data_IF_391951273860
#
_entry.id   IF_391951273860
#
_cell.length_a   1.000
_cell.length_b   1.000
_cell.length_c   1.000
_cell.angle_alpha   90.00
_cell.angle_beta   90.00
_cell.angle_gamma   90.00
#
_symmetry.space_group_name_H-M   'P 1'
#
loop_
_entity.id
_entity.type
_entity.pdbx_description
1 polymer ?
#
# COMPACT_ATOMS: atom_id res chain seq x y z
N UNK A 1 -18.37 5.68 -21.67
CA UNK A 1 -17.74 6.36 -20.22
C UNK A 1 -17.35 5.89 -19.29
N UNK A 2 -16.01 5.55 -19.80
CA UNK A 2 -15.09 4.87 -18.88
C UNK A 2 -15.83 4.83 -17.08
N UNK A 3 -16.26 4.48 -16.04
CA UNK A 3 -16.52 4.69 -14.84
C UNK A 3 -15.45 4.75 -13.90
N UNK A 4 -15.55 5.60 -13.24
CA UNK A 4 -14.55 6.12 -12.00
C UNK A 4 -14.65 4.48 -11.09
N UNK A 5 -13.70 3.88 -10.91
CA UNK A 5 -14.12 2.86 -9.55
C UNK A 5 -13.55 3.40 -8.84
N UNK A 6 -14.43 3.08 -7.33
CA UNK A 6 -14.54 3.74 -6.02
C UNK A 6 -13.68 2.69 -5.26
N UNK A 7 -12.27 2.91 -5.36
CA UNK A 7 -11.45 2.02 -4.48
C UNK A 7 -11.52 2.63 -3.44
N UNK A 8 -11.78 2.23 -2.54
CA UNK A 8 -12.02 2.30 -0.95
C UNK A 8 -12.98 0.59 -0.57
N UNK A 9 -12.87 -0.54 -0.46
CA UNK A 9 -13.72 -1.68 -0.28
C UNK A 9 -14.96 -1.05 0.84
N UNK A 10 -16.15 -1.51 0.74
CA UNK A 10 -17.26 -0.60 0.71
C UNK A 10 -17.67 -1.02 2.29
N UNK A 11 -17.01 0.09 2.96
CA UNK A 11 -17.69 0.96 4.22
C UNK A 11 -18.97 1.36 4.10
N UNK A 12 -20.11 0.76 5.05
CA UNK A 12 -21.27 1.31 4.82
C UNK A 12 -21.06 2.75 5.10
N UNK A 13 -21.73 4.22 4.39
CA UNK A 13 -21.70 5.41 4.79
C UNK A 13 -22.43 6.43 5.91
N UNK A 14 -21.40 6.79 6.54
CA UNK A 14 -21.69 7.97 7.31
C UNK A 14 -20.98 9.35 7.64
N UNK A 15 -21.27 10.68 7.80
CA UNK A 15 -20.87 11.53 7.89
C UNK A 15 -19.66 11.45 8.33
N UNK A 16 -18.98 11.28 9.63
CA UNK A 16 -17.71 10.79 9.65
C UNK A 16 -17.00 10.99 8.68
N UNK A 17 -17.38 9.95 7.40
CA UNK A 17 -16.16 9.98 6.64
C UNK A 17 -15.20 10.87 5.71
N UNK A 18 -15.98 12.33 5.78
CA UNK A 18 -15.33 13.09 4.95
C UNK A 18 -13.90 13.42 5.77
N UNK A 19 -13.83 13.56 7.08
CA UNK A 19 -12.29 13.94 7.44
C UNK A 19 -11.72 12.83 7.80
N UNK A 20 -12.21 11.44 7.79
CA UNK A 20 -11.36 10.33 7.99
C UNK A 20 -11.05 9.60 6.17
N UNK A 21 -11.72 10.04 5.31
CA UNK A 21 -11.11 9.98 4.21
C UNK A 21 -10.18 10.48 3.70
N UNK A 22 -9.96 12.36 4.08
CA UNK A 22 -9.22 13.16 4.13
C UNK A 22 -7.89 12.63 4.39
N UNK A 23 -7.75 12.13 5.63
CA UNK A 23 -6.39 11.84 6.23
C UNK A 23 -6.05 10.62 6.25
N UNK A 24 -6.61 9.63 4.99
CA UNK A 24 -6.03 8.29 4.79
C UNK A 24 -5.65 9.10 2.77
N UNK A 25 -6.05 9.33 2.58
CA UNK A 25 -5.43 10.61 0.95
C UNK A 25 -4.60 11.10 1.32
N UNK A 26 -4.36 11.74 2.40
CA UNK A 26 -2.91 12.48 2.80
C UNK A 26 -1.68 11.69 3.33
N UNK A 27 -2.42 10.22 4.24
CA UNK A 27 -1.19 9.36 4.21
C UNK A 27 -0.77 8.63 3.33
N UNK A 28 -1.52 8.13 2.27
CA UNK A 28 -1.09 7.36 1.12
C UNK A 28 -0.24 8.30 -0.06
N UNK A 29 -0.72 9.68 -0.20
CA UNK A 29 0.26 10.39 -0.43
C UNK A 29 1.43 10.48 -0.13
N UNK A 30 1.93 10.98 0.98
CA UNK A 30 3.25 10.83 1.61
C UNK A 30 3.57 9.29 1.32
N UNK A 31 3.58 7.91 1.74
CA UNK A 31 3.80 6.94 1.46
C UNK A 31 4.14 6.99 -0.32
N UNK A 32 3.24 7.68 -1.15
CA UNK A 32 3.83 7.70 -2.70
C UNK A 32 4.59 8.28 -2.80
N UNK A 33 5.53 9.48 -2.02
CA UNK A 33 6.53 10.12 -2.26
C UNK A 33 7.73 9.65 -1.81
N UNK A 34 6.94 9.24 -1.10
CA UNK A 34 8.48 8.19 -0.04
C UNK A 34 9.03 6.95 -0.95
N UNK A 35 7.33 6.50 -1.55
CA UNK A 35 7.90 5.08 -2.31
C UNK A 35 8.88 5.99 -3.83
N UNK A 36 8.39 6.99 -4.54
CA UNK A 36 9.14 7.56 -5.82
C UNK A 36 10.65 7.99 -5.73
N UNK A 37 10.78 8.24 -4.47
CA UNK A 37 12.04 8.99 -4.16
C UNK A 37 12.86 8.07 -3.52
N UNK A 38 12.46 7.08 -2.59
CA UNK A 38 13.67 5.87 -2.15
C UNK A 38 13.47 4.71 -2.00
N UNK A 39 12.46 4.01 -3.19
CA UNK A 39 12.29 2.61 -2.82
C UNK A 39 12.62 2.62 -3.95
N UNK A 40 13.26 3.37 -4.99
CA UNK A 40 13.82 2.43 -6.32
C UNK A 40 13.05 2.00 -7.22
N UNK A 41 13.00 0.57 -7.91
CA UNK A 41 12.50 -0.64 -8.16
C UNK A 41 11.60 -1.12 -7.43
N UNK A 42 11.24 -1.14 -6.32
CA UNK A 42 11.05 -1.65 -5.18
C UNK A 42 9.61 -1.05 -4.75
N UNK A 43 9.09 0.19 -5.46
CA UNK A 43 7.78 0.90 -5.15
C UNK A 43 6.86 -0.21 -5.95
N UNK A 44 7.10 -0.68 -6.63
CA UNK A 44 6.16 -1.92 -7.59
C UNK A 44 5.46 -2.81 -6.32
N UNK A 45 5.78 -3.22 -5.72
CA UNK A 45 5.54 -4.03 -4.51
C UNK A 45 4.87 -3.29 -3.42
N UNK A 46 4.70 -1.87 -3.53
CA UNK A 46 3.93 -1.38 -2.47
C UNK A 46 2.21 -0.55 -3.12
N UNK A 47 2.49 -0.80 -4.98
CA UNK A 47 1.72 -0.25 -5.66
C UNK A 47 1.17 -2.34 -5.75
N UNK A 48 1.42 -3.12 -5.47
CA UNK A 48 0.69 -4.57 -5.59
C UNK A 48 -0.05 -4.91 -4.15
N UNK A 49 0.33 -3.99 -3.33
CA UNK A 49 -0.08 -3.97 -1.62
C UNK A 49 -1.20 -3.29 -1.95
N UNK A 50 -0.97 -1.98 -2.15
CA UNK A 50 -2.33 -1.29 -2.00
C UNK A 50 -2.19 -0.63 -3.68
N UNK A 51 -3.08 -1.01 -4.08
CA UNK A 51 -3.07 -0.48 -5.85
C UNK A 51 -3.37 1.43 -5.77
N UNK A 52 -4.20 1.21 -4.36
CA UNK A 52 -4.53 2.83 -4.48
C UNK A 52 -3.40 3.82 -4.77
N UNK A 53 -2.45 3.60 -3.90
CA UNK A 53 -1.40 4.39 -3.75
C UNK A 53 -0.91 4.75 -5.27
N UNK A 54 -1.51 3.75 -6.36
CA UNK A 54 -0.83 4.05 -7.58
C UNK A 54 -1.26 4.75 -8.32
N UNK A 55 -2.48 4.53 -7.67
CA UNK A 55 -3.56 6.14 -8.38
C UNK A 55 -3.56 7.38 -8.48
N UNK A 56 -3.23 7.62 -6.88
CA UNK A 56 -3.51 8.71 -6.44
C UNK A 56 -2.34 9.80 -7.22
N UNK A 57 -2.64 11.03 -6.97
CA UNK A 57 -1.30 11.67 -7.79
C UNK A 57 -0.74 12.64 -6.51
N UNK A 58 1.10 11.48 -6.54
CA UNK A 58 2.03 12.00 -5.62
C UNK A 58 2.45 13.44 -5.26
N UNK A 59 2.22 14.17 -6.19
CA UNK A 59 2.80 15.66 -6.65
C UNK A 59 4.44 15.60 -6.67
N UNK A 60 5.01 16.67 -7.05
CA UNK A 60 6.49 16.62 -7.35
C UNK A 60 7.31 16.27 -6.35
N UNK A 61 8.12 15.76 -6.89
CA UNK A 61 9.10 15.26 -5.41
C UNK A 61 10.75 15.72 -6.38
N UNK A 62 10.73 16.43 -7.29
CA UNK A 62 12.09 16.43 -7.93
C UNK A 62 12.88 16.89 -7.15
N UNK A 63 13.22 18.10 -6.13
CA UNK A 63 13.98 18.51 -5.30
C UNK A 63 14.29 17.43 -4.28
N UNK A 64 13.45 16.53 -3.87
CA UNK A 64 13.94 15.39 -3.33
C UNK A 64 15.06 14.11 -3.82
N UNK A 65 14.79 14.34 -4.89
CA UNK A 65 15.40 12.94 -5.94
C UNK A 65 16.72 14.01 -5.80
N UNK A 66 16.63 15.14 -6.48
CA UNK A 66 18.38 16.32 -6.41
C UNK A 66 18.64 16.38 -5.52
N UNK A 67 18.37 16.12 -3.76
CA UNK A 67 18.68 16.26 -3.01
C UNK A 67 19.40 14.93 -2.55
N UNK A 68 18.74 13.57 -2.84
CA UNK A 68 19.84 12.49 -2.98
C UNK A 68 20.57 12.74 -3.88
N UNK A 69 20.28 12.91 -4.95
CA UNK A 69 21.91 12.65 -5.94
C UNK A 69 22.57 13.49 -5.37
N UNK A 70 22.68 14.86 -4.72
CA UNK A 70 23.93 15.44 -4.41
C UNK A 70 24.38 15.14 -2.89
N UNK A 71 23.14 14.58 -2.14
CA UNK A 71 24.22 13.40 -1.59
C UNK A 71 24.75 12.08 -1.07
N UNK A 72 24.69 11.77 -2.57
CA UNK A 72 25.36 10.54 -3.06
C UNK A 72 24.81 9.31 -2.24
N UNK A 73 23.85 9.50 -2.27
CA UNK A 73 22.87 8.03 -1.43
C UNK A 73 22.89 7.01 -2.38
N UNK A 74 23.29 5.77 -1.82
CA UNK A 74 23.25 4.96 -2.16
C UNK A 74 22.17 4.12 -2.77
N UNK A 75 21.75 2.93 -3.30
CA UNK A 75 20.68 2.56 -3.94
C UNK A 75 19.83 2.00 -2.11
N UNK A 76 18.56 1.59 -2.73
CA UNK A 76 17.68 0.83 -1.77
C UNK A 76 18.06 -0.41 -1.73
N UNK A 77 18.54 -1.68 -2.75
CA UNK A 77 19.06 -2.37 -2.63
C UNK A 77 20.16 -2.91 -1.82
N UNK A 78 20.95 -1.57 -1.79
CA UNK A 78 22.56 -1.55 -0.87
C UNK A 78 21.93 -1.41 0.47
N UNK A 79 20.86 -0.33 0.88
CA UNK A 79 20.27 -0.33 2.12
C UNK A 79 19.62 -1.58 2.53
N UNK A 80 18.94 -2.67 1.90
CA UNK A 80 18.38 -3.35 2.18
C UNK A 80 19.38 -4.76 2.84
N UNK A 81 21.00 -4.74 1.74
CA UNK A 81 21.70 -5.84 1.98
C UNK A 81 22.86 -5.43 3.17
N UNK A 82 22.98 -3.90 3.23
CA UNK A 82 23.49 -3.63 4.70
C UNK A 82 23.27 -3.73 5.90
N UNK A 83 21.35 -3.34 5.96
CA UNK A 83 20.60 -3.71 7.23
C UNK A 83 20.01 -5.45 7.29
N UNK A 84 20.29 -6.13 6.69
CA UNK A 84 20.21 -7.50 6.18
C UNK A 84 19.06 -7.67 6.46
N UNK A 85 18.21 -7.02 5.11
CA UNK A 85 16.59 -6.85 5.27
C UNK A 85 16.17 -8.31 4.13
N UNK A 86 16.87 -9.50 4.59
CA UNK A 86 16.44 -10.67 3.75
C UNK A 86 14.97 -10.90 3.39
N UNK A 87 14.11 -11.04 4.74
CA UNK A 87 12.89 -10.94 4.63
C UNK A 87 12.07 -9.81 3.83
N UNK A 88 12.36 -8.63 3.44
CA UNK A 88 11.70 -8.25 2.44
C UNK A 88 11.30 -8.74 1.35
N UNK A 89 9.95 -8.52 0.44
CA UNK A 89 8.84 -9.81 -0.31
C UNK A 89 9.58 -9.45 -1.50
N UNK A 90 11.21 -9.29 -1.81
CA UNK A 90 11.84 -9.01 -3.12
C UNK A 90 11.32 -10.14 -4.25
N UNK A 91 11.17 -11.30 -3.84
CA UNK A 91 11.22 -12.20 -4.70
C UNK A 91 9.57 -13.25 -4.61
N UNK A 92 8.63 -12.38 -4.84
CA UNK A 92 7.15 -13.19 -4.58
C UNK A 92 7.08 -13.96 -5.79
N UNK A 93 6.46 -14.68 -5.85
CA UNK A 93 5.86 -15.38 -7.65
C UNK A 93 4.86 -14.83 -8.02
N UNK A 94 3.56 -14.56 -6.40
CA UNK A 94 2.25 -13.99 -6.58
C UNK A 94 2.05 -12.53 -5.79
N UNK A 95 1.48 -12.01 -5.69
CA UNK A 95 1.27 -10.41 -5.01
C UNK A 95 0.03 -9.95 -5.10
N UNK A 96 -1.47 -9.90 -4.24
CA UNK A 96 -2.38 -9.50 -4.87
C UNK A 96 -3.59 -10.27 -4.22
N UNK A 97 -5.02 -10.18 -4.88
CA UNK A 97 -6.24 -10.36 -4.66
C UNK A 97 -5.99 -11.94 -4.56
N UNK A 98 -6.13 -12.98 -3.77
CA UNK A 98 -6.70 -14.42 -4.19
C UNK A 98 -8.22 -14.16 -4.45
N UNK A 99 -8.96 -14.50 -5.87
CA UNK A 99 -10.50 -14.39 -5.96
C UNK A 99 -10.68 -16.04 -6.53
N UNK A 100 -12.34 -16.53 -5.86
CA UNK A 100 -12.76 -17.59 -6.65
C UNK A 100 -13.47 -17.15 -8.07
N UNK A 101 -13.92 -18.03 -9.40
CA UNK A 101 -14.36 -17.80 -10.23
C UNK A 101 -15.90 -16.86 -9.70
N UNK A 102 -16.20 -17.09 -8.89
CA UNK A 102 -17.23 -16.43 -8.63
C UNK A 102 -17.23 -14.89 -7.78
N UNK A 103 -15.71 -14.01 -8.12
CA UNK A 103 -15.84 -13.13 -7.40
C UNK A 103 -15.49 -12.73 -6.12
N UNK A 104 -15.64 -14.16 -5.50
CA UNK A 104 -15.52 -13.81 -4.00
C UNK A 104 -13.72 -13.95 -3.67
N UNK A 105 -13.47 -13.05 -2.89
CA UNK A 105 -12.08 -12.77 -2.45
C UNK A 105 -11.93 -13.32 -1.23
N UNK A 106 -10.46 -14.11 -0.82
CA UNK A 106 -10.38 -14.37 0.34
C UNK A 106 -9.80 -13.13 1.37
N UNK A 107 -10.73 -13.39 2.71
CA UNK A 107 -10.17 -11.66 2.91
C UNK A 107 -9.63 -12.59 4.58
N UNK A 108 -8.67 -11.34 5.26
CA UNK A 108 -7.96 -11.95 6.62
C UNK A 108 -9.33 -11.72 7.45
N UNK A 109 -10.57 -11.43 7.18
CA UNK A 109 -12.00 -10.52 8.13
C UNK A 109 -11.38 -9.93 9.32
N UNK A 110 -10.24 -9.00 9.29
CA UNK A 110 -10.04 -7.73 10.24
C UNK A 110 -10.70 -6.62 9.93
N UNK A 111 -11.67 -6.94 10.82
CA UNK A 111 -12.76 -5.44 10.64
C UNK A 111 -11.83 -4.73 11.68
N UNK A 112 -12.54 -3.50 11.39
CA UNK A 112 -12.10 -2.02 12.72
C UNK A 112 -12.09 -2.44 13.81
N UNK A 113 -12.18 -3.42 14.88
CA UNK A 113 -12.11 -3.64 15.79
C UNK A 113 -12.22 -5.34 16.24
N UNK A 114 -11.06 -5.43 17.01
CA UNK A 114 -10.24 -6.72 17.20
C UNK A 114 -11.47 -7.03 18.01
N UNK A 115 -11.98 -8.02 17.37
CA UNK A 115 -12.99 -9.64 18.32
C UNK A 115 -12.17 -10.18 18.74
N UNK A 116 -11.50 -9.99 20.05
CA UNK A 116 -10.87 -11.28 20.79
C UNK A 116 -11.73 -12.39 21.20
N UNK A 117 -12.43 -13.05 19.91
CA UNK A 117 -13.19 -14.32 19.36
C UNK A 117 -13.76 -15.17 18.56
N UNK A 118 -12.33 -15.72 17.98
CA UNK A 118 -12.75 -16.72 17.34
C UNK A 118 -12.88 -18.31 18.50
N UNK A 119 -13.97 -18.30 18.72
CA UNK A 119 -14.11 -19.31 19.35
C UNK A 119 -14.16 -20.54 18.01
N UNK A 120 -13.28 -20.94 18.03
CA UNK A 120 -13.73 -22.12 17.23
C UNK A 120 -14.75 -22.90 17.71
N UNK A 121 -15.88 -23.06 17.40
CA UNK A 121 -16.78 -24.17 17.60
C UNK A 121 -16.56 -25.23 16.89
N UNK A 122 -15.62 -26.00 18.18
CA UNK A 122 -15.53 -27.87 17.61
C UNK A 122 -17.06 -28.19 17.75
N UNK A 123 -17.37 -28.58 16.69
CA UNK A 123 -18.36 -29.66 16.30
C UNK A 123 -18.10 -30.51 15.88
#
# INVERSE_FOLDING_TARGET
>A
SPGQFDGFGSFCETENKKNFFFVFVTIFKNYKRVALVWLDEYKQLIYAVNPDIKRLNGGDVSDRLQLRKNLNCSSFKDYLKRFQLKNFPFNHRYIGTISTSNHRCLDSMMGPFLTWTVYITLG
#
